data_IF_743564376996
#
_entry.id   IF_743564376996
#
_cell.length_a   1.000
_cell.length_b   1.000
_cell.length_c   1.000
_cell.angle_alpha   90.00
_cell.angle_beta   90.00
_cell.angle_gamma   90.00
#
_symmetry.space_group_name_H-M   'P 1'
#
loop_
_entity.id
_entity.type
_entity.pdbx_description
1 polymer ?
#
# COMPACT_ATOMS: atom_id res chain seq x y z
N UNK A 1 -7.42 -1.93 4.92
CA UNK A 1 -7.65 -1.17 3.52
C UNK A 1 -9.44 -1.67 3.44
N UNK A 2 -10.45 -0.99 2.83
CA UNK A 2 -11.63 -2.24 2.50
C UNK A 2 -11.24 -2.64 1.64
N UNK A 3 -11.49 -4.04 1.98
CA UNK A 3 -11.88 -5.00 0.41
C UNK A 3 -11.87 -4.49 -0.40
N UNK A 4 -12.60 -3.96 -1.15
CA UNK A 4 -13.04 -2.96 -2.55
C UNK A 4 -11.45 -3.10 -3.10
N UNK A 5 -11.40 -1.05 -2.17
CA UNK A 5 -9.99 -0.72 -2.56
C UNK A 5 -8.79 -1.74 -3.03
N UNK A 6 -8.67 -2.59 -1.46
CA UNK A 6 -7.76 -3.63 -1.60
C UNK A 6 -8.00 -4.40 -3.00
N UNK A 7 -9.08 -4.89 -3.30
CA UNK A 7 -9.49 -5.95 -4.24
C UNK A 7 -8.79 -5.41 -5.74
N UNK A 8 -9.06 -3.95 -5.66
CA UNK A 8 -9.13 -2.78 -6.78
C UNK A 8 -7.67 -3.09 -7.60
N UNK A 9 -6.56 -2.79 -6.07
CA UNK A 9 -5.73 -2.22 -6.44
C UNK A 9 -5.13 -3.72 -6.38
N UNK A 10 -5.12 -4.45 -5.70
CA UNK A 10 -4.77 -6.12 -6.01
C UNK A 10 -4.44 -6.34 -7.56
N UNK A 11 -5.99 -6.01 -8.21
CA UNK A 11 -6.22 -6.58 -9.54
C UNK A 11 -5.19 -5.61 -10.84
N UNK A 12 -5.04 -4.18 -10.45
CA UNK A 12 -4.03 -3.05 -11.06
C UNK A 12 -2.45 -3.16 -10.80
N UNK A 13 -2.00 -4.08 -9.62
CA UNK A 13 -0.79 -4.67 -9.51
C UNK A 13 -0.32 -5.56 -9.76
N UNK A 14 -1.33 -6.77 -10.07
CA UNK A 14 -0.84 -8.27 -10.32
C UNK A 14 -0.46 -8.02 -12.00
N UNK A 15 0.36 -9.50 -11.89
CA UNK A 15 0.76 -9.28 -13.48
C UNK A 15 -0.30 -9.74 -14.70
N UNK A 16 -0.22 -9.50 -16.01
CA UNK A 16 0.94 -9.06 -16.07
C UNK A 16 0.89 -7.51 -16.24
N UNK A 17 2.20 -6.93 -15.88
CA UNK A 17 1.75 -5.36 -15.67
C UNK A 17 1.81 -4.41 -16.92
N UNK A 18 0.36 -3.91 -17.20
CA UNK A 18 0.26 -2.95 -17.88
C UNK A 18 1.20 -2.51 -18.50
N UNK A 19 1.74 -2.42 -19.20
CA UNK A 19 3.31 -1.76 -20.21
C UNK A 19 2.96 -0.24 -20.09
N UNK A 20 4.09 0.23 -19.97
CA UNK A 20 3.97 1.86 -19.59
C UNK A 20 3.68 2.72 -20.86
N UNK A 21 3.47 1.99 -21.92
CA UNK A 21 3.57 2.49 -23.44
C UNK A 21 2.28 2.61 -23.41
N UNK A 22 0.85 2.47 -22.85
CA UNK A 22 -0.27 2.38 -22.96
C UNK A 22 -0.89 4.07 -21.89
N UNK A 23 -1.42 5.02 -22.79
CA UNK A 23 -1.97 5.71 -22.13
C UNK A 23 -3.27 5.85 -21.82
N UNK A 24 -4.04 4.77 -21.95
CA UNK A 24 -5.05 4.02 -21.34
C UNK A 24 -4.46 3.20 -20.27
N UNK A 25 -3.83 2.39 -19.70
CA UNK A 25 -3.44 1.99 -18.66
C UNK A 25 -3.24 3.03 -18.01
N UNK A 26 -2.49 3.90 -18.10
CA UNK A 26 -1.92 5.15 -17.18
C UNK A 26 -3.46 6.48 -17.09
N UNK A 27 -4.25 6.30 -17.80
CA UNK A 27 -5.09 7.18 -17.32
C UNK A 27 -6.19 6.02 -16.58
N UNK A 28 -6.49 4.63 -16.71
CA UNK A 28 -7.09 4.07 -15.72
C UNK A 28 -6.79 3.74 -14.42
N UNK A 29 -5.27 4.16 -14.08
CA UNK A 29 -4.43 3.86 -12.81
C UNK A 29 -5.02 5.78 -12.35
N UNK A 30 -4.89 6.61 -13.07
CA UNK A 30 -4.92 7.76 -12.31
C UNK A 30 -6.52 8.09 -12.12
N UNK A 31 -7.36 7.58 -12.59
CA UNK A 31 -8.72 7.35 -12.22
C UNK A 31 -8.77 6.60 -11.20
N UNK A 32 -8.37 5.28 -11.33
CA UNK A 32 -8.53 4.23 -9.74
C UNK A 32 -7.80 5.10 -8.69
N UNK A 33 -6.86 6.02 -8.73
CA UNK A 33 -5.71 6.62 -7.57
C UNK A 33 -6.97 8.00 -7.23
N UNK A 34 -7.96 8.54 -8.08
CA UNK A 34 -8.78 9.40 -7.67
C UNK A 34 -10.21 8.77 -7.03
N UNK A 35 -10.47 7.74 -7.21
CA UNK A 35 -11.48 7.09 -7.20
C UNK A 35 -11.27 6.34 -5.85
N UNK A 36 -10.01 5.99 -5.51
CA UNK A 36 -9.89 5.62 -4.17
C UNK A 36 -9.02 6.30 -2.85
N UNK A 37 -8.86 7.96 -3.18
CA UNK A 37 -7.75 8.11 -2.41
C UNK A 37 -8.36 8.71 -1.46
N UNK A 38 -9.71 8.89 -1.10
CA UNK A 38 -9.95 9.22 0.25
C UNK A 38 -9.75 7.92 1.65
N UNK A 39 -10.08 6.31 0.64
CA UNK A 39 -9.96 5.50 0.83
C UNK A 39 -8.38 5.16 1.72
N UNK A 40 -7.27 5.59 1.08
CA UNK A 40 -5.91 5.54 0.74
C UNK A 40 -5.60 6.63 2.15
N UNK A 41 -6.15 7.61 2.11
CA UNK A 41 -5.94 8.35 3.32
C UNK A 41 -6.59 8.16 5.04
N UNK A 42 -7.91 7.72 4.48
CA UNK A 42 -8.42 7.30 5.92
C UNK A 42 -8.62 5.94 6.97
N UNK A 43 -7.68 6.47 8.23
CA UNK A 43 -7.37 5.43 8.49
C UNK A 43 -8.10 4.54 8.96
N UNK A 44 -9.59 4.57 9.32
CA UNK A 44 -10.13 3.59 9.71
C UNK A 44 -10.54 2.45 8.71
N UNK A 45 -10.01 2.99 7.46
CA UNK A 45 -9.60 1.52 6.61
C UNK A 45 -8.78 0.92 6.75
N UNK A 46 -7.45 0.68 7.07
CA UNK A 46 -6.82 0.03 7.63
C UNK A 46 -6.76 -1.23 8.87
N UNK A 47 -6.06 -1.69 8.89
CA UNK A 47 -6.70 -2.93 9.57
C UNK A 47 -5.56 -3.22 10.92
N UNK A 48 -4.60 -2.53 10.89
CA UNK A 48 -3.87 -2.76 12.35
C UNK A 48 -2.63 -0.89 12.15
N UNK A 49 -2.84 -0.42 13.62
CA UNK A 49 -2.15 0.40 14.01
C UNK A 49 -0.90 -0.48 14.11
N UNK A 50 0.66 0.39 14.63
CA UNK A 50 1.88 -0.30 14.71
C UNK A 50 2.06 0.94 15.61
N UNK A 51 2.10 1.10 16.85
CA UNK A 51 2.31 2.35 17.34
C UNK A 51 4.32 2.45 17.62
N UNK A 52 4.74 1.85 17.70
CA UNK A 52 6.30 1.65 17.23
C UNK A 52 7.27 2.41 16.15
N UNK A 53 6.16 2.21 14.84
CA UNK A 53 6.29 2.58 13.60
C UNK A 53 5.53 4.07 13.51
N UNK A 54 4.74 4.34 14.25
CA UNK A 54 3.76 5.39 13.85
C UNK A 54 2.53 5.21 12.93
N UNK A 55 2.54 3.78 12.03
CA UNK A 55 1.70 3.59 11.23
C UNK A 55 0.62 2.82 10.83
N UNK A 56 -0.01 3.47 9.95
CA UNK A 56 -1.42 2.30 9.67
C UNK A 56 -0.61 1.00 8.38
N UNK A 57 -0.97 0.02 8.76
CA UNK A 57 -0.79 -0.82 7.91
C UNK A 57 -2.14 -2.22 7.77
N UNK A 58 -2.07 -2.47 6.34
CA UNK A 58 -2.63 -3.13 6.11
C UNK A 58 -2.29 -4.49 5.09
N UNK A 59 -2.19 -5.67 5.05
CA UNK A 59 -1.39 -6.95 4.59
C UNK A 59 -0.44 -7.25 4.91
N UNK A 60 -0.06 -6.83 6.03
CA UNK A 60 1.58 -6.69 6.54
C UNK A 60 1.26 -7.15 7.88
N UNK A 61 2.22 -7.60 9.16
CA UNK A 61 1.92 -7.61 10.67
C UNK A 61 3.65 -7.72 10.95
N UNK A 62 3.42 -7.31 12.31
CA UNK A 62 5.24 -7.14 12.40
C UNK A 62 5.46 -8.38 13.68
N UNK A 63 6.78 -9.10 13.10
CA UNK A 63 7.58 -10.30 13.81
C UNK A 63 8.95 -9.68 13.79
N UNK A 64 9.26 -9.92 15.05
CA UNK A 64 10.51 -9.60 15.98
C UNK A 64 10.98 -7.88 15.55
N UNK A 65 10.49 -6.94 15.63
CA UNK A 65 10.56 -5.68 14.96
C UNK A 65 10.48 -5.47 13.34
N UNK A 66 9.92 -6.32 12.97
CA UNK A 66 10.00 -6.68 11.52
C UNK A 66 9.12 -6.38 10.76
N UNK A 67 8.59 -5.76 9.70
CA UNK A 67 7.33 -5.97 9.17
C UNK A 67 7.47 -7.21 7.84
N UNK A 68 6.53 -7.81 8.36
CA UNK A 68 6.18 -9.58 7.41
C UNK A 68 5.41 -9.31 6.91
N UNK A 69 4.77 -9.83 5.50
CA UNK A 69 3.96 -10.07 4.76
C UNK A 69 3.30 -11.14 5.23
N UNK A 70 1.70 -10.51 5.74
CA UNK A 70 0.58 -11.41 6.68
C UNK A 70 0.68 -13.12 5.59
N UNK A 71 0.89 -12.78 4.25
CA UNK A 71 0.64 -14.00 3.20
C UNK A 71 1.98 -15.26 3.34
N UNK A 72 2.56 -14.82 2.94
CA UNK A 72 4.34 -15.81 2.97
C UNK A 72 5.31 -15.20 4.26
N UNK A 73 5.26 -14.43 4.87
CA UNK A 73 5.89 -14.46 6.10
C UNK A 73 7.30 -13.57 5.66
N UNK A 74 7.02 -13.07 4.22
CA UNK A 74 8.33 -12.54 3.83
C UNK A 74 8.75 -11.50 4.41
N UNK A 75 10.07 -10.80 4.75
CA UNK A 75 9.99 -9.63 5.25
C UNK A 75 9.73 -8.27 4.12
N UNK A 76 9.19 -7.19 4.85
CA UNK A 76 9.00 -6.20 3.75
C UNK A 76 9.89 -5.24 3.36
N UNK A 77 11.35 -5.73 4.09
CA UNK A 77 12.75 -5.35 3.07
C UNK A 77 12.94 -5.79 1.36
N UNK A 78 12.56 -6.94 1.33
CA UNK A 78 12.06 -7.58 0.19
C UNK A 78 11.08 -6.99 -0.53
N UNK A 79 10.11 -6.26 -0.32
CA UNK A 79 8.82 -5.91 -1.26
C UNK A 79 9.26 -4.68 -2.10
N UNK A 80 8.49 -4.78 -3.01
CA UNK A 80 8.85 -3.23 -4.41
C UNK A 80 8.02 -2.10 -3.99
N UNK A 81 8.11 -0.79 -3.62
CA UNK A 81 7.41 -0.39 -3.66
C UNK A 81 6.69 0.55 -4.62
N UNK A 82 5.72 0.11 -5.10
CA UNK A 82 4.72 0.63 -6.22
C UNK A 82 4.34 1.81 -6.55
N UNK A 83 3.84 1.80 -5.32
CA UNK A 83 3.43 3.47 -5.30
C UNK A 83 4.04 3.91 -4.34
N UNK A 84 4.24 5.55 -3.93
CA UNK A 84 4.21 6.50 -3.06
C UNK A 84 3.68 7.61 -3.48
N UNK A 85 2.75 8.54 -2.19
CA UNK A 85 2.22 9.52 -2.50
C UNK A 85 2.11 10.60 -1.12
N UNK A 86 2.71 11.85 -0.74
CA UNK A 86 2.32 12.79 0.32
C UNK A 86 1.74 13.71 -0.12
N UNK A 87 0.71 13.33 1.07
CA UNK A 87 -0.14 14.62 1.53
C UNK A 87 0.14 15.62 2.55
N UNK A 88 -0.63 16.74 3.02
CA UNK A 88 -0.07 17.63 3.69
C UNK A 88 -0.11 17.12 5.03
N UNK A 89 -0.68 16.00 5.74
CA UNK A 89 -0.27 15.60 6.61
C UNK A 89 -0.40 14.28 6.97
N UNK A 90 -0.13 13.42 5.89
CA UNK A 90 -0.19 11.76 5.93
C UNK A 90 0.67 11.46 4.87
N UNK A 91 1.54 10.49 4.33
CA UNK A 91 2.34 9.80 3.55
C UNK A 91 1.49 8.58 3.25
N UNK A 92 1.16 7.75 2.28
CA UNK A 92 1.19 6.51 1.83
C UNK A 92 1.98 5.83 0.64
N UNK A 93 2.40 4.56 1.29
CA UNK A 93 3.31 3.66 0.56
C UNK A 93 2.59 2.33 0.31
N UNK A 94 2.45 1.40 -1.18
CA UNK A 94 1.72 0.13 -1.43
C UNK A 94 3.23 -0.21 -1.96
N UNK A 95 3.72 -1.39 -1.08
CA UNK A 95 4.38 -2.17 -1.44
C UNK A 95 3.88 -3.61 -1.87
N UNK A 96 4.71 -3.96 -3.03
CA UNK A 96 4.31 -5.25 -3.44
C UNK A 96 5.06 -6.29 -2.52
N UNK A 97 5.23 -7.58 -2.13
CA UNK A 97 5.82 -8.51 -1.36
C UNK A 97 6.67 -9.07 -2.79
N UNK A 98 7.93 -9.43 -2.94
CA UNK A 98 8.50 -10.30 -4.12
C UNK A 98 8.04 -11.66 -4.07
N UNK A 99 7.93 -12.01 -2.80
CA UNK A 99 7.56 -13.51 -2.90
C UNK A 99 6.49 -14.57 -3.48
N UNK A 100 5.33 -13.59 -2.66
CA UNK A 100 3.87 -14.06 -2.83
C UNK A 100 2.70 -12.94 -3.86
N UNK A 101 3.69 -11.85 -4.73
CA UNK A 101 3.06 -10.12 -5.57
C UNK A 101 1.90 -10.18 -4.28
N UNK A 102 1.85 -10.34 -3.20
CA UNK A 102 1.02 -9.75 -1.98
C UNK A 102 0.90 -7.75 -1.96
N UNK A 103 -0.10 -7.37 -1.60
CA UNK A 103 0.28 -5.79 -1.61
C UNK A 103 -0.09 -5.52 -0.07
N UNK A 104 1.03 -4.51 0.32
CA UNK A 104 1.10 -3.69 1.61
C UNK A 104 0.40 -2.69 1.35
N UNK A 105 -0.16 -2.21 2.54
CA UNK A 105 -0.36 -0.70 2.02
C UNK A 105 -0.02 0.04 3.58
N UNK A 106 0.96 0.88 3.69
CA UNK A 106 1.53 1.82 4.46
C UNK A 106 0.40 2.89 4.71
N UNK A 107 0.76 3.44 5.79
CA UNK A 107 0.34 4.71 5.92
C UNK A 107 1.08 5.54 7.07
N UNK A 108 1.73 6.79 7.23
CA UNK A 108 2.63 7.47 8.25
C UNK A 108 1.84 8.51 7.94
N UNK A 109 1.69 9.57 9.43
CA UNK A 109 1.22 10.62 9.62
C UNK A 109 2.73 11.16 9.59
N UNK A 110 2.24 12.24 8.53
CA UNK A 110 3.63 13.62 8.41
C UNK A 110 3.79 14.04 9.60
N UNK A 111 2.54 14.62 10.28
CA UNK A 111 3.15 15.55 11.56
C UNK A 111 3.99 14.62 12.75
N UNK A 112 4.28 13.66 12.65
CA UNK A 112 4.97 12.85 14.00
C UNK A 112 6.69 12.21 13.15
N UNK A 113 7.45 13.13 12.46
CA UNK A 113 8.22 13.90 11.89
C UNK A 113 9.27 14.39 12.47
N UNK A 114 9.20 14.17 13.71
CA UNK A 114 10.22 14.88 15.13
C UNK A 114 11.84 14.77 14.78
#
# INVERSE_FOLDING_TARGET
MNKTTRDTFMRYFSNPIPLRENSFTFRCFEKLLVDNVDALFDSTQYGTYLPFQSLYVDGATMEDQLLVCNNCKTPLLEARERLHSTGDTEEISIYQCKTCGNLIFTKYPTTFKY
#
